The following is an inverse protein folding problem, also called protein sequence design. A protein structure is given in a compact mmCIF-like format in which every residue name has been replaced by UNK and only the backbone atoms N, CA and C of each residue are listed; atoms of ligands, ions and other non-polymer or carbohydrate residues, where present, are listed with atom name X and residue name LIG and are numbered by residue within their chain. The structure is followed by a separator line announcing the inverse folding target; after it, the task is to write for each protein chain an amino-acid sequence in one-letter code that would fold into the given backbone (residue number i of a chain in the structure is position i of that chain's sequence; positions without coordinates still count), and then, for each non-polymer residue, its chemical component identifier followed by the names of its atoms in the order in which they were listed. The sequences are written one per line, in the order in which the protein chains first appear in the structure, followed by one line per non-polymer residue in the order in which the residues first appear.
data_IF_559493315251
#
_entry.id   IF_559493315251
#
_cell.length_a   1.000
_cell.length_b   1.000
_cell.length_c   1.000
_cell.angle_alpha   90.00
_cell.angle_beta   90.00
_cell.angle_gamma   90.00
#
_symmetry.space_group_name_H-M   'P 1'
#
loop_
_entity.id
_entity.type
_entity.pdbx_description
1 polymer ?
#
# COMPACT_ATOMS: atom_id res chain seq x y z
N UNK A 1 17.64 21.27 12.11
CA UNK A 1 17.33 19.92 12.06
C UNK A 1 15.88 19.79 11.56
N UNK A 2 15.85 19.64 10.50
CA UNK A 2 14.45 19.69 9.61
C UNK A 2 14.24 18.33 9.49
N UNK A 3 13.09 17.88 9.88
CA UNK A 3 12.52 16.75 9.60
C UNK A 3 12.04 17.08 8.25
N UNK A 4 11.97 16.54 7.49
CA UNK A 4 11.36 16.76 5.64
C UNK A 4 10.03 15.72 5.59
N UNK A 5 9.15 15.95 5.33
CA UNK A 5 8.39 16.12 4.91
C UNK A 5 6.82 15.36 6.02
N UNK A 6 6.07 16.28 6.10
CA UNK A 6 4.81 15.99 6.89
C UNK A 6 3.71 15.58 5.77
N UNK A 7 3.68 13.93 5.61
CA UNK A 7 2.75 13.06 4.79
C UNK A 7 1.75 13.49 5.55
N UNK A 8 0.74 14.09 4.81
CA UNK A 8 -0.88 13.97 5.18
C UNK A 8 -1.47 13.18 4.61
N UNK A 9 -1.93 11.58 5.62
CA UNK A 9 -2.56 10.77 5.11
C UNK A 9 -3.98 11.08 4.35
N UNK A 10 -4.24 11.43 3.58
CA UNK A 10 -5.52 12.05 2.74
C UNK A 10 -5.83 10.53 2.19
N UNK A 11 -6.96 9.90 2.98
CA UNK A 11 -8.06 9.69 2.75
C UNK A 11 -7.36 7.40 2.12
N UNK A 12 -7.88 6.65 2.91
CA UNK A 12 -7.72 5.21 3.12
C UNK A 12 -8.95 5.01 1.81
N UNK A 13 -8.59 4.42 0.47
CA UNK A 13 -9.56 3.80 -0.30
C UNK A 13 -9.77 2.39 0.13
N UNK A 14 -10.84 1.98 0.79
CA UNK A 14 -10.72 0.41 1.06
C UNK A 14 -11.40 -0.82 -0.12
N UNK A 15 -11.41 -0.31 -1.08
CA UNK A 15 -11.83 -0.73 -2.20
C UNK A 15 -13.95 -0.83 -1.92
N UNK A 16 -14.19 0.26 -1.56
CA UNK A 16 -15.78 -0.19 -1.46
C UNK A 16 -16.40 0.17 -2.49
N UNK A 17 -17.28 -0.70 -3.14
CA UNK A 17 -18.10 0.02 -4.51
C UNK A 17 -19.07 0.85 -3.81
N UNK A 18 -18.80 2.19 -4.48
CA UNK A 18 -19.41 3.48 -4.71
C UNK A 18 -20.03 4.38 -5.44
N UNK A 19 -21.23 4.17 -5.69
CA UNK A 19 -22.29 5.11 -6.58
C UNK A 19 -21.89 6.27 -6.95
N UNK A 20 -21.84 6.94 -7.98
CA UNK A 20 -21.66 7.78 -8.73
C UNK A 20 -22.88 8.62 -8.61
N UNK A 21 -22.63 9.65 -9.04
CA UNK A 21 -23.89 10.88 -9.31
C UNK A 21 -25.24 10.31 -10.20
N UNK A 22 -26.21 10.51 -10.16
CA UNK A 22 -27.48 10.18 -10.70
C UNK A 22 -27.51 10.74 -12.21
N UNK A 23 -27.67 10.24 -12.88
CA UNK A 23 -28.45 10.23 -14.63
C UNK A 23 -29.00 11.81 -14.36
N UNK A 24 -29.88 11.91 -15.58
CA UNK A 24 -30.67 12.48 -15.69
C UNK A 24 -32.03 11.98 -15.88
N UNK A 25 -32.54 10.39 -15.87
CA UNK A 25 -33.61 9.49 -15.63
C UNK A 25 -33.51 9.15 -14.43
N UNK A 26 -32.24 9.75 -13.51
CA UNK A 26 -32.58 8.72 -12.00
C UNK A 26 -31.71 7.51 -11.82
N UNK A 27 -30.62 7.44 -13.03
CA UNK A 27 -30.04 6.20 -13.19
C UNK A 27 -28.80 6.29 -12.23
N UNK A 28 -28.06 4.84 -11.83
CA UNK A 28 -27.09 5.22 -11.29
C UNK A 28 -26.17 4.34 -11.53
N UNK A 29 -24.57 4.85 -11.82
CA UNK A 29 -23.56 4.03 -12.20
C UNK A 29 -22.50 3.84 -10.79
N UNK A 30 -21.61 3.08 -11.15
CA UNK A 30 -20.24 3.07 -9.99
C UNK A 30 -19.83 4.17 -10.17
N UNK A 31 -18.87 4.84 -9.47
CA UNK A 31 -17.75 5.68 -9.04
C UNK A 31 -16.59 5.32 -9.53
N UNK A 32 -16.16 6.10 -10.94
CA UNK A 32 -14.87 5.69 -11.29
C UNK A 32 -13.48 6.45 -10.12
N UNK A 33 -12.86 5.82 -10.03
CA UNK A 33 -11.60 6.29 -9.16
C UNK A 33 -10.63 7.33 -9.96
N UNK A 34 -10.35 8.29 -9.75
CA UNK A 34 -10.00 9.80 -9.79
C UNK A 34 -8.06 9.22 -9.53
N UNK A 35 -7.39 10.13 -10.56
CA UNK A 35 -6.08 10.66 -10.66
C UNK A 35 -4.94 9.50 -9.83
N UNK A 36 -4.90 9.70 -8.33
CA UNK A 36 -3.81 8.77 -7.67
C UNK A 36 -4.96 7.37 -7.41
N UNK A 37 -6.04 7.49 -7.03
CA UNK A 37 -6.82 6.80 -6.31
C UNK A 37 -6.47 5.29 -6.66
N UNK A 38 -6.73 5.16 -8.13
CA UNK A 38 -6.32 3.98 -8.97
C UNK A 38 -5.09 3.22 -8.46
N UNK A 39 -3.81 3.96 -8.29
CA UNK A 39 -2.71 3.80 -7.87
C UNK A 39 -2.36 3.09 -6.50
N UNK A 40 -3.05 4.37 -5.37
CA UNK A 40 -3.10 3.97 -4.21
C UNK A 40 -4.43 2.38 -3.92
N UNK A 41 -5.42 2.70 -4.53
CA UNK A 41 -5.70 0.92 -4.15
C UNK A 41 -4.92 0.07 -5.07
N UNK A 42 -4.87 -0.47 -5.67
CA UNK A 42 -3.74 -1.32 -6.41
C UNK A 42 -2.27 -1.68 -4.92
N UNK A 43 -1.57 -0.52 -4.61
CA UNK A 43 -0.62 -0.54 -3.99
C UNK A 43 -1.35 -1.27 -2.75
N UNK A 44 -2.36 -0.90 -2.09
CA UNK A 44 -2.78 -1.12 -0.87
C UNK A 44 -3.23 -2.89 -1.18
N UNK A 45 -4.11 -2.92 -1.57
CA UNK A 45 -4.22 -4.60 -2.67
C UNK A 45 -3.27 -5.32 -2.43
N UNK A 46 -2.06 -5.15 -2.91
CA UNK A 46 -0.64 -5.77 -3.37
C UNK A 46 -0.03 -6.18 -1.72
N UNK A 47 -0.33 -5.05 -0.77
CA UNK A 47 0.26 -5.49 0.71
C UNK A 47 -0.25 -5.92 1.27
N UNK A 48 -2.30 -5.87 1.12
CA UNK A 48 -2.57 -7.09 1.99
C UNK A 48 -3.37 -8.40 1.28
N UNK A 49 -2.35 -8.58 -0.10
CA UNK A 49 -2.67 -10.26 -0.51
C UNK A 49 -1.24 -10.67 -0.52
N UNK A 50 -1.53 -12.22 0.01
CA UNK A 50 -0.37 -12.81 0.05
C UNK A 50 -0.17 -14.06 -1.29
N UNK A 51 1.01 -14.23 -1.54
CA UNK A 51 1.48 -14.48 -2.78
C UNK A 51 1.08 -16.14 -2.82
N UNK A 52 0.02 -16.31 -3.85
CA UNK A 52 -0.41 -17.59 -3.91
C UNK A 52 -1.96 -17.39 -4.19
N UNK A 53 -2.17 -16.37 -3.51
CA UNK A 53 -3.83 -15.62 -3.47
C UNK A 53 -4.19 -15.96 -4.80
N UNK A 54 -3.37 -15.19 -5.98
CA UNK A 54 -3.51 -15.32 -7.06
C UNK A 54 -3.33 -16.31 -7.62
N UNK A 55 -4.58 -17.09 -8.32
CA UNK A 55 -4.25 -18.03 -9.19
C UNK A 55 -3.25 -18.12 -10.35
N UNK A 56 -3.84 -17.35 -10.66
CA UNK A 56 -2.89 -16.43 -12.47
C UNK A 56 -2.02 -15.86 -12.15
N UNK A 57 -1.79 -15.37 -10.96
CA UNK A 57 -0.22 -14.62 -10.92
C UNK A 57 -0.07 -14.48 -8.86
N UNK A 58 0.61 -15.73 -9.52
CA UNK A 58 1.08 -16.12 -7.90
C UNK A 58 1.81 -15.25 -7.31
N UNK A 59 2.68 -14.56 -7.97
CA UNK A 59 4.54 -14.18 -7.56
C UNK A 59 3.57 -12.67 -7.00
N UNK A 60 1.95 -12.14 -7.16
CA UNK A 60 1.66 -10.72 -6.29
C UNK A 60 1.40 -11.19 -5.21
N UNK A 61 1.58 -9.78 -4.46
CA UNK A 61 1.86 -9.92 -2.53
C UNK A 61 2.58 -9.74 -2.15
N UNK A 62 2.75 -9.00 -0.77
CA UNK A 62 3.53 -8.99 -0.07
C UNK A 62 4.02 -10.45 1.19
N UNK A 63 3.07 -11.25 1.44
CA UNK A 63 3.76 -12.09 2.28
C UNK A 63 3.90 -11.40 3.52
N UNK A 64 3.36 -10.04 4.41
CA UNK A 64 3.83 -9.47 5.36
C UNK A 64 3.05 -10.29 6.67
N UNK A 65 1.99 -10.86 6.88
CA UNK A 65 1.57 -12.20 7.62
C UNK A 65 2.53 -13.06 7.88
N UNK A 66 3.15 -13.24 6.93
CA UNK A 66 4.72 -14.70 7.35
C UNK A 66 5.16 -13.97 8.80
N UNK A 67 5.82 -12.50 9.15
CA UNK A 67 6.04 -11.97 10.18
C UNK A 67 5.29 -11.57 11.28
N UNK A 68 4.55 -12.06 11.51
CA UNK A 68 2.92 -11.92 11.96
C UNK A 68 3.85 -13.33 13.58
N UNK A 69 3.24 -13.02 14.86
CA UNK A 69 4.29 -13.51 15.78
C UNK A 69 6.07 -13.84 15.90
N UNK A 70 6.39 -12.70 15.22
CA UNK A 70 8.13 -12.38 15.20
C UNK A 70 8.29 -11.40 16.23
N UNK A 71 9.91 -11.31 16.39
CA UNK A 71 10.07 -10.38 17.53
C UNK A 71 10.29 -8.82 16.97
N UNK A 72 9.99 -8.16 17.48
CA UNK A 72 10.34 -6.71 16.81
C UNK A 72 11.70 -6.39 16.58
N UNK A 73 12.14 -7.02 15.78
CA UNK A 73 13.55 -6.91 15.72
C UNK A 73 14.13 -5.15 13.99
N UNK A 74 15.29 -4.84 14.27
CA UNK A 74 15.80 -4.32 12.90
C UNK A 74 15.59 -5.27 11.70
N UNK A 75 16.16 -6.58 11.85
CA UNK A 75 15.81 -7.72 10.67
C UNK A 75 14.63 -8.18 10.00
N UNK A 76 13.53 -7.73 10.99
CA UNK A 76 12.06 -8.07 10.63
C UNK A 76 11.36 -6.96 10.13
N UNK A 77 11.63 -5.59 10.00
CA UNK A 77 11.37 -4.61 9.97
C UNK A 77 12.14 -4.63 8.25
N UNK A 78 13.09 -5.00 8.46
CA UNK A 78 14.14 -4.92 6.64
C UNK A 78 13.40 -6.06 6.04
N UNK A 79 13.30 -7.23 6.17
CA UNK A 79 12.59 -8.32 5.77
C UNK A 79 10.74 -7.74 5.08
N UNK A 80 10.43 -7.22 6.54
CA UNK A 80 8.82 -6.40 5.86
C UNK A 80 9.22 -5.52 4.65
N UNK A 81 10.25 -4.44 4.50
CA UNK A 81 10.62 -3.46 3.59
C UNK A 81 10.98 -4.14 2.33
N UNK A 82 11.61 -5.82 2.38
CA UNK A 82 11.42 -6.01 1.36
C UNK A 82 10.55 -6.76 0.77
N UNK A 83 9.75 -7.22 1.35
CA UNK A 83 8.33 -8.41 1.09
C UNK A 83 7.71 -6.80 0.16
N UNK A 84 7.32 -5.77 0.81
CA UNK A 84 6.36 -4.51 0.18
C UNK A 84 7.29 -4.19 -0.98
N UNK A 85 8.60 -4.11 -1.00
CA UNK A 85 9.30 -3.51 -2.09
C UNK A 85 8.79 -4.39 -3.43
N UNK A 86 9.38 -5.78 -3.43
CA UNK A 86 8.74 -6.71 -4.34
C UNK A 86 7.72 -6.85 -4.77
N UNK A 87 6.35 -6.92 -3.57
CA UNK A 87 4.91 -6.68 -3.71
C UNK A 87 4.78 -5.29 -5.32
N UNK A 88 5.47 -4.27 -4.82
CA UNK A 88 5.16 -3.09 -5.34
C UNK A 88 5.52 -2.92 -6.86
N UNK A 89 6.95 -3.70 -7.38
CA UNK A 89 7.93 -3.76 -8.03
C UNK A 89 8.04 -4.68 -9.43
N UNK A 90 7.63 -5.92 -8.57
CA UNK A 90 8.11 -7.72 -9.26
C UNK A 90 7.56 -6.78 -10.94
N UNK A 91 6.27 -6.58 -11.06
CA UNK A 91 5.59 -6.99 -11.74
C UNK A 91 5.94 -5.69 -13.25
N UNK A 92 6.76 -4.70 -12.44
CA UNK A 92 6.94 -3.33 -13.31
C UNK A 92 5.66 -2.23 -13.10
N UNK A 93 4.62 -2.49 -12.21
CA UNK A 93 3.38 -1.72 -11.70
C UNK A 93 3.76 -0.39 -11.11
N UNK A 94 5.05 -0.23 -10.46
CA UNK A 94 5.46 0.90 -9.94
C UNK A 94 7.05 0.59 -10.28
N UNK A 95 7.58 1.46 -10.70
CA UNK A 95 9.60 1.95 -10.63
C UNK A 95 9.98 1.38 -9.33
N UNK A 96 10.82 1.13 -9.29
CA UNK A 96 11.70 0.73 -8.04
C UNK A 96 12.56 1.85 -7.42
N UNK A 97 13.05 2.95 -8.65
CA UNK A 97 13.38 4.51 -8.00
C UNK A 97 12.33 5.26 -7.77
N UNK A 98 10.89 4.78 -7.51
CA UNK A 98 9.86 5.51 -7.42
C UNK A 98 9.35 4.80 -6.15
N UNK A 99 9.80 4.24 -5.78
CA UNK A 99 9.00 3.26 -4.40
C UNK A 99 10.06 3.26 -3.52
N UNK A 100 9.45 4.05 -2.16
CA UNK A 100 10.64 3.77 -0.29
C UNK A 100 9.81 3.30 0.22
N UNK A 101 9.97 2.63 1.06
CA UNK A 101 9.76 1.50 1.94
C UNK A 101 10.16 2.33 3.45
N UNK A 102 9.54 2.85 4.62
CA UNK A 102 10.00 3.10 5.80
C UNK A 102 9.75 2.00 6.87
N UNK A 103 10.12 0.87 7.82
CA UNK A 103 9.26 0.34 8.62
C UNK A 103 10.00 1.49 10.30
N UNK A 104 8.70 1.38 10.37
CA UNK A 104 8.32 2.27 11.94
C UNK A 104 7.78 1.08 13.02
N UNK A 105 9.07 0.94 14.18
CA UNK A 105 8.47 0.19 15.24
C UNK A 105 7.62 1.41 16.24
N UNK A 106 6.32 1.08 16.22
CA UNK A 106 5.24 2.26 17.07
C UNK A 106 5.04 1.31 18.49
N UNK A 107 5.24 -0.49 18.71
CA UNK A 107 4.98 -0.57 19.96
C UNK A 107 5.95 -2.13 19.96
N UNK A 108 6.15 -2.85 21.38
CA UNK A 108 6.98 -3.65 21.59
C UNK A 108 6.45 -5.00 20.05
N UNK A 109 5.37 -4.82 20.00
CA UNK A 109 4.37 -5.67 19.17
C UNK A 109 4.20 -5.41 17.93
N UNK A 110 4.23 -4.45 17.39
CA UNK A 110 3.70 -3.73 16.69
C UNK A 110 4.98 -3.03 15.36
N UNK A 111 5.15 -3.19 14.04
CA UNK A 111 5.68 -2.09 12.78
C UNK A 111 4.65 -1.55 12.09
N UNK A 112 4.39 -0.50 12.10
CA UNK A 112 3.57 0.34 11.21
C UNK A 112 5.21 0.46 9.60
N UNK A 113 4.89 -0.13 8.42
CA UNK A 113 4.81 0.04 7.54
C UNK A 113 4.74 1.07 6.41
N UNK A 114 5.62 2.50 5.94
CA UNK A 114 5.07 3.27 5.27
C UNK A 114 5.88 3.15 3.60
N UNK A 115 5.09 3.16 2.86
CA UNK A 115 4.93 2.97 1.21
C UNK A 115 4.88 4.74 0.41
N UNK A 116 6.07 4.86 0.05
CA UNK A 116 5.66 5.90 -0.31
C UNK A 116 6.25 5.83 -1.18
N UNK A 117 4.88 5.96 -2.67
CA UNK A 117 5.47 5.81 -4.16
C UNK A 117 5.43 7.22 -4.46
N UNK A 118 6.65 7.61 -5.57
CA UNK A 118 6.88 9.10 -6.35
C UNK A 118 5.66 8.81 -7.48
N UNK A 119 4.68 9.69 -8.16
CA UNK A 119 3.99 9.70 -9.02
C UNK A 119 4.04 10.75 -9.74
N UNK A 120 4.55 10.99 -11.32
CA UNK A 120 4.87 12.71 -11.86
C UNK A 120 3.85 13.30 -11.47
N UNK A 121 2.43 13.27 -10.95
CA UNK A 121 1.47 13.83 -10.32
C UNK A 121 2.29 14.89 -8.98
N UNK A 122 0.82 15.96 -8.19
CA UNK A 122 1.78 17.05 -7.16
C UNK A 122 2.27 16.31 -6.29
N UNK A 123 1.53 15.21 -5.43
CA UNK A 123 1.66 14.51 -4.45
C UNK A 123 1.95 12.92 -4.29
N UNK A 124 2.56 12.41 -3.67
CA UNK A 124 3.35 10.86 -3.46
C UNK A 124 1.75 9.96 -2.94
N UNK A 125 1.60 8.69 -3.28
CA UNK A 125 0.86 7.57 -3.20
C UNK A 125 1.32 7.29 -1.56
N UNK A 126 0.64 7.41 -0.27
CA UNK A 126 1.56 6.85 0.73
C UNK A 126 0.04 6.06 0.90
N UNK A 127 1.24 4.45 1.52
CA UNK A 127 0.27 3.35 1.39
C UNK A 127 0.45 2.80 3.07
N UNK A 128 -0.09 2.73 4.13
CA UNK A 128 0.68 2.72 5.46
C UNK A 128 -0.20 1.13 5.99
N UNK A 129 0.45 0.38 6.06
CA UNK A 129 0.10 -1.01 6.61
C UNK A 129 0.54 -1.21 8.39
N UNK A 130 0.06 -1.75 8.91
CA UNK A 130 -0.12 -2.48 10.38
C UNK A 130 0.76 -3.40 10.41
N UNK A 131 1.66 -4.08 11.03
CA UNK A 131 1.66 -5.60 11.55
C UNK A 131 2.04 -5.65 12.78
N UNK A 132 0.98 -6.90 13.53
CA UNK A 132 1.21 -6.81 14.90
C UNK A 132 2.20 -8.35 14.64
N UNK A 133 2.94 -7.91 15.48
CA UNK A 133 4.62 -9.24 15.59
C UNK A 133 4.07 -10.06 16.91
#
# INVERSE_FOLDING_TARGET
MDLPYDYRLYRILEGDFMLGEADNAGGVDFKMTTGHESGAQDATNRLRTQKGDWRSHPNLGANLELLEGESNTRETGERGVEQIKDALTYDSRFSDSDVTVRAVPTSIEQIDFYAIIDSDNREPIVVKDTLNL
#
